data_IF_321212295076
#
_entry.id   IF_321212295076
#
_cell.length_a   1.000
_cell.length_b   1.000
_cell.length_c   1.000
_cell.angle_alpha   90.00
_cell.angle_beta   90.00
_cell.angle_gamma   90.00
#
_symmetry.space_group_name_H-M   'P 1'
#
loop_
_entity.id
_entity.type
_entity.pdbx_description
1 polymer ?
#
# COMPACT_ATOMS: atom_id res chain seq x y z
N UNK A 1 9.34 -2.05 -29.47
CA UNK A 1 8.05 -3.73 -28.70
C UNK A 1 8.50 -3.50 -27.21
N UNK A 2 10.02 -3.23 -27.00
CA UNK A 2 10.24 -3.46 -25.61
C UNK A 2 10.25 -2.52 -24.53
N UNK A 3 9.68 -1.28 -24.81
CA UNK A 3 9.16 -0.17 -23.86
C UNK A 3 7.17 -0.87 -23.31
N UNK A 4 6.98 -1.62 -24.38
CA UNK A 4 5.46 -1.72 -23.79
C UNK A 4 5.53 -3.04 -22.84
N UNK A 5 6.37 -3.85 -22.94
CA UNK A 5 6.50 -4.98 -21.82
C UNK A 5 6.90 -4.23 -20.21
N UNK A 6 7.91 -3.24 -20.02
CA UNK A 6 8.09 -2.46 -18.88
C UNK A 6 6.64 -1.56 -18.60
N UNK A 7 5.46 -0.99 -19.33
CA UNK A 7 4.43 -1.00 -18.70
C UNK A 7 3.21 -1.56 -18.23
N UNK A 8 3.82 -3.27 -18.80
CA UNK A 8 2.64 -4.04 -17.66
C UNK A 8 2.79 -4.75 -16.91
N UNK A 9 4.17 -4.57 -16.15
CA UNK A 9 4.91 -4.45 -15.33
C UNK A 9 4.66 -3.49 -14.03
N UNK A 10 3.96 -2.40 -14.56
CA UNK A 10 4.02 -1.35 -13.50
C UNK A 10 2.15 -1.42 -13.07
N UNK A 11 1.87 -1.86 -13.59
CA UNK A 11 -0.29 -2.38 -13.27
C UNK A 11 -0.24 -3.37 -12.18
N UNK A 12 0.75 -3.76 -11.51
CA UNK A 12 0.90 -4.77 -10.31
C UNK A 12 1.99 -4.08 -9.03
N UNK A 13 2.48 -2.44 -9.28
CA UNK A 13 2.57 -2.12 -8.58
C UNK A 13 1.43 -0.99 -7.62
N UNK A 14 0.77 -1.04 -6.44
CA UNK A 14 0.50 -0.61 -5.62
C UNK A 14 0.61 1.33 -6.02
N UNK A 15 -0.37 1.79 -6.27
CA UNK A 15 -0.44 3.20 -6.47
C UNK A 15 -0.44 3.78 -5.18
N UNK A 16 0.98 4.10 -4.94
CA UNK A 16 1.10 5.10 -3.63
C UNK A 16 1.62 6.46 -3.94
N UNK A 17 1.17 7.34 -3.67
CA UNK A 17 1.58 8.45 -3.33
C UNK A 17 1.82 9.40 -1.95
N UNK A 18 3.57 9.24 -1.87
CA UNK A 18 3.85 9.76 -0.53
C UNK A 18 4.41 11.35 -1.35
N UNK A 19 4.19 12.31 -0.88
CA UNK A 19 5.14 13.62 -0.57
C UNK A 19 6.06 13.55 0.50
N UNK A 20 7.20 14.22 0.07
CA UNK A 20 8.18 13.53 1.06
C UNK A 20 8.81 15.46 1.69
N UNK A 21 9.62 15.21 2.76
CA UNK A 21 10.57 15.72 3.30
C UNK A 21 11.58 16.60 2.47
N UNK A 22 12.07 17.57 2.93
CA UNK A 22 12.59 18.67 1.76
C UNK A 22 14.03 18.17 1.25
N UNK A 23 14.39 16.95 1.52
CA UNK A 23 16.08 16.94 1.04
C UNK A 23 15.60 15.14 0.10
N UNK A 24 14.67 14.63 -0.25
CA UNK A 24 14.45 14.04 -1.24
C UNK A 24 13.45 14.15 -2.34
N UNK A 25 14.10 14.95 -3.57
CA UNK A 25 13.60 14.93 -4.42
C UNK A 25 13.31 13.60 -5.53
N UNK A 26 12.54 12.86 -4.88
CA UNK A 26 11.74 11.83 -5.88
C UNK A 26 11.35 12.61 -6.75
N UNK A 27 11.22 12.21 -8.16
CA UNK A 27 10.18 13.09 -8.90
C UNK A 27 8.56 11.91 -9.03
N UNK A 28 7.88 12.89 -8.87
CA UNK A 28 6.08 12.48 -8.89
C UNK A 28 6.34 12.00 -10.08
N UNK A 29 6.98 10.44 -10.32
CA UNK A 29 6.83 9.55 -11.75
C UNK A 29 5.46 9.38 -11.40
N UNK A 30 4.44 10.64 -11.91
CA UNK A 30 3.09 9.65 -12.78
C UNK A 30 3.42 8.81 -13.29
N UNK A 31 3.82 7.32 -12.95
CA UNK A 31 4.00 6.33 -13.97
C UNK A 31 2.65 6.57 -14.89
N UNK A 32 3.14 6.72 -16.27
CA UNK A 32 2.52 6.29 -17.07
C UNK A 32 2.12 4.97 -17.80
N UNK A 33 1.60 4.60 -16.45
CA UNK A 33 0.66 3.37 -16.40
C UNK A 33 -0.01 3.55 -17.81
N UNK A 34 -0.79 2.88 -18.93
CA UNK A 34 -2.00 3.17 -19.35
C UNK A 34 -2.69 2.40 -18.31
N UNK A 35 -3.39 2.52 -17.68
CA UNK A 35 -4.23 1.58 -16.50
C UNK A 35 -5.86 2.53 -17.26
N UNK A 36 -6.22 1.24 -17.57
CA UNK A 36 -8.12 1.68 -17.96
C UNK A 36 -8.54 2.62 -17.36
N UNK A 37 -8.78 4.09 -18.09
CA UNK A 37 -8.69 5.05 -17.92
C UNK A 37 -9.58 5.75 -16.84
N UNK A 38 -9.79 5.16 -15.46
CA UNK A 38 -11.23 5.83 -15.11
C UNK A 38 -10.20 5.39 -13.03
N UNK A 39 -9.37 4.49 -12.90
CA UNK A 39 -9.27 4.15 -11.34
C UNK A 39 -8.12 5.38 -11.22
N UNK A 40 -7.18 5.30 -11.41
CA UNK A 40 -5.73 6.13 -11.52
C UNK A 40 -6.21 7.68 -11.37
N UNK A 41 -6.34 8.27 -12.28
CA UNK A 41 -6.84 9.17 -12.22
C UNK A 41 -7.72 10.06 -11.48
N UNK A 42 -8.88 8.97 -10.89
CA UNK A 42 -9.81 9.43 -9.73
C UNK A 42 -9.29 9.23 -8.63
N UNK A 43 -8.37 8.65 -8.52
CA UNK A 43 -7.52 8.30 -7.20
C UNK A 43 -6.34 9.76 -6.84
N UNK A 44 -5.96 9.62 -8.38
CA UNK A 44 -4.85 10.89 -8.03
C UNK A 44 -5.98 12.45 -8.17
N UNK A 45 -6.88 12.75 -8.58
CA UNK A 45 -8.10 14.18 -8.20
C UNK A 45 -8.90 13.76 -6.71
N UNK A 46 -8.86 12.89 -5.91
CA UNK A 46 -9.18 12.25 -4.99
C UNK A 46 -7.92 12.34 -3.68
N UNK A 47 -7.31 12.02 -4.32
CA UNK A 47 -6.15 12.40 -3.05
C UNK A 47 -5.09 13.95 -3.39
N UNK A 48 -5.17 14.49 -4.26
CA UNK A 48 -4.95 15.74 -4.62
C UNK A 48 -5.86 16.95 -4.60
N UNK A 49 -7.37 16.92 -4.63
CA UNK A 49 -8.23 17.64 -5.15
C UNK A 49 -8.08 18.14 -6.44
N UNK A 50 -7.11 17.81 -7.36
CA UNK A 50 -6.99 18.61 -8.27
C UNK A 50 -8.25 18.29 -9.81
N UNK A 51 -8.54 18.39 -10.58
CA UNK A 51 -9.79 18.16 -11.04
C UNK A 51 -9.45 17.44 -12.12
N UNK A 52 -8.88 16.20 -12.75
CA UNK A 52 -7.73 15.81 -13.98
C UNK A 52 -8.77 15.44 -14.71
N UNK A 53 -10.03 14.91 -14.61
CA UNK A 53 -10.47 14.86 -16.16
C UNK A 53 -11.32 16.13 -16.62
N UNK A 54 -11.56 17.46 -15.38
CA UNK A 54 -11.85 18.51 -16.31
C UNK A 54 -10.91 18.68 -16.68
N UNK A 55 -9.47 18.95 -16.31
CA UNK A 55 -8.33 19.56 -16.69
C UNK A 55 -8.24 18.98 -18.37
N UNK A 56 -8.20 17.72 -18.47
CA UNK A 56 -8.07 16.49 -19.26
C UNK A 56 -9.38 17.00 -20.62
N UNK A 57 -10.27 17.26 -20.18
CA UNK A 57 -11.25 17.29 -21.26
C UNK A 57 -11.03 19.25 -21.93
N UNK A 58 -10.93 19.77 -20.87
CA UNK A 58 -10.18 21.46 -21.74
C UNK A 58 -8.72 21.33 -22.64
N UNK A 59 -7.92 20.84 -22.25
CA UNK A 59 -6.55 19.97 -23.05
C UNK A 59 -7.51 19.46 -24.34
N UNK A 60 -8.46 18.22 -24.53
CA UNK A 60 -8.50 17.75 -25.42
C UNK A 60 -9.49 18.97 -26.64
N UNK A 61 -10.02 19.96 -26.41
CA UNK A 61 -10.64 20.72 -26.94
C UNK A 61 -9.92 21.57 -27.51
N UNK A 62 -8.32 21.75 -27.35
CA UNK A 62 -7.41 22.72 -27.27
C UNK A 62 -6.94 23.73 -26.38
N UNK A 63 -7.34 23.89 -25.01
CA UNK A 63 -6.55 24.58 -24.22
C UNK A 63 -5.80 24.13 -24.34
N UNK A 64 -4.21 24.86 -23.69
CA UNK A 64 -2.99 24.82 -22.91
C UNK A 64 -3.77 24.94 -21.26
N UNK A 65 -2.35 24.29 -20.51
CA UNK A 65 -2.80 24.30 -19.21
C UNK A 65 -2.63 25.45 -18.48
N UNK A 66 -1.56 26.54 -18.97
CA UNK A 66 -1.14 27.87 -18.52
C UNK A 66 -2.28 29.05 -18.98
N UNK A 67 -3.37 27.88 -19.23
CA UNK A 67 -5.01 28.62 -19.97
C UNK A 67 -5.95 28.45 -19.30
N UNK A 68 -6.02 27.57 -18.54
CA UNK A 68 -7.08 26.91 -17.85
C UNK A 68 -6.87 27.26 -16.29
N UNK A 69 -8.20 28.12 -15.65
CA UNK A 69 -8.39 28.83 -14.47
C UNK A 69 -7.98 27.09 -13.47
N UNK A 70 -7.20 27.51 -12.66
CA UNK A 70 -7.30 26.33 -10.99
C UNK A 70 -8.53 26.69 -10.40
N UNK A 71 -9.29 25.38 -10.57
CA UNK A 71 -10.71 25.08 -10.13
C UNK A 71 -10.44 24.57 -8.58
N UNK A 72 -9.67 24.62 -7.95
CA UNK A 72 -9.56 24.95 -6.52
C UNK A 72 -9.22 26.00 -5.80
N UNK A 73 -8.30 26.26 -6.46
CA UNK A 73 -7.54 27.81 -6.09
C UNK A 73 -8.77 29.23 -6.46
N UNK A 74 -9.01 29.26 -7.94
CA UNK A 74 -9.65 30.38 -8.48
C UNK A 74 -8.88 31.23 -8.78
N UNK A 75 -7.47 31.31 -8.24
CA UNK A 75 -6.81 32.74 -8.21
C UNK A 75 -5.14 31.87 -9.40
N UNK A 76 -4.97 30.87 -9.75
CA UNK A 76 -3.90 30.55 -10.68
C UNK A 76 -4.66 29.71 -11.57
N UNK A 77 -2.99 28.95 -12.06
CA UNK A 77 -3.68 28.24 -13.45
C UNK A 77 -3.87 27.28 -13.12
N UNK A 78 -3.98 25.69 -13.89
CA UNK A 78 -4.14 24.39 -14.19
C UNK A 78 -3.05 24.19 -13.99
N UNK A 79 -1.69 24.78 -14.62
CA UNK A 79 -0.20 24.42 -14.49
C UNK A 79 0.32 24.37 -13.26
N UNK A 80 0.03 24.08 -12.38
CA UNK A 80 0.58 24.02 -10.99
C UNK A 80 1.03 21.92 -10.28
N UNK A 81 1.92 21.55 -9.25
CA UNK A 81 2.29 20.53 -9.32
C UNK A 81 1.50 20.67 -7.36
N UNK A 82 0.72 20.11 -7.11
CA UNK A 82 0.09 19.56 -5.88
C UNK A 82 1.03 19.00 -5.09
N UNK A 83 1.75 19.95 -3.78
CA UNK A 83 1.94 19.50 -2.82
C UNK A 83 1.11 18.46 -1.65
N UNK A 84 1.97 17.12 -1.15
CA UNK A 84 0.41 16.82 -0.22
C UNK A 84 2.22 16.29 1.00
N UNK A 85 1.31 16.37 1.78
CA UNK A 85 1.92 16.10 3.26
C UNK A 85 1.78 14.62 3.85
N UNK A 86 0.78 13.92 3.05
CA UNK A 86 0.20 12.66 3.42
C UNK A 86 0.37 11.85 2.45
N UNK A 87 0.12 10.41 3.28
CA UNK A 87 0.55 9.45 2.02
C UNK A 87 -0.68 8.52 1.55
N UNK A 88 -1.27 8.60 0.46
CA UNK A 88 -2.72 7.58 -0.06
C UNK A 88 -1.91 6.34 -0.55
N UNK A 89 -2.88 5.35 0.19
CA UNK A 89 -2.78 4.22 -0.87
C UNK A 89 -4.08 3.40 -0.94
N UNK A 90 -4.43 2.99 -1.99
CA UNK A 90 -5.06 2.63 -2.87
C UNK A 90 -5.45 0.89 -2.69
N UNK A 91 -6.14 0.15 -2.08
CA UNK A 91 -6.02 -1.43 -2.01
C UNK A 91 -7.39 -2.16 -2.80
N UNK A 92 -7.08 -2.80 -3.50
CA UNK A 92 -7.97 -3.99 -4.56
C UNK A 92 -8.90 -4.70 -3.43
N UNK A 93 -9.69 -4.99 -3.74
CA UNK A 93 -10.58 -5.77 -3.09
C UNK A 93 -10.93 -6.99 -4.15
N UNK A 94 -10.48 -8.16 -4.10
CA UNK A 94 -10.66 -9.67 -4.94
C UNK A 94 -11.61 -10.23 -4.57
N UNK A 95 -12.43 -10.99 -4.77
CA UNK A 95 -13.43 -11.89 -4.56
C UNK A 95 -13.16 -13.09 -4.89
N UNK A 96 -11.61 -13.40 -4.52
CA UNK A 96 -11.42 -15.12 -4.38
C UNK A 96 -11.38 -15.59 -3.24
N UNK A 97 -12.30 -14.77 -2.13
CA UNK A 97 -12.51 -15.81 -0.74
C UNK A 97 -14.18 -16.70 -1.53
N UNK A 98 -15.11 -15.67 -2.61
CA UNK A 98 -15.81 -16.22 -2.64
C UNK A 98 -15.64 -17.04 -4.41
N UNK A 99 -14.87 -16.99 -4.96
CA UNK A 99 -14.42 -17.48 -6.11
C UNK A 99 -13.03 -18.37 -6.12
N UNK A 100 -12.96 -19.32 -5.04
CA UNK A 100 -11.71 -20.30 -4.78
C UNK A 100 -11.27 -20.75 -6.33
N UNK A 101 -11.34 -21.25 -7.28
CA UNK A 101 -11.12 -21.76 -8.58
C UNK A 101 -10.89 -20.46 -9.26
N UNK A 102 -10.95 -19.02 -9.44
CA UNK A 102 -10.70 -18.10 -10.19
C UNK A 102 -9.49 -18.75 -10.59
N UNK A 103 -9.17 -17.85 -12.03
CA UNK A 103 -7.48 -17.28 -11.73
C UNK A 103 -7.47 -16.57 -10.72
N UNK A 104 -6.61 -16.10 -9.66
CA UNK A 104 -5.51 -15.24 -8.80
C UNK A 104 -5.13 -14.57 -9.31
N UNK A 105 -3.86 -15.04 -10.67
CA UNK A 105 -2.81 -13.83 -11.11
C UNK A 105 -3.74 -12.53 -11.58
N UNK A 106 -2.93 -11.33 -11.38
CA UNK A 106 -3.32 -10.49 -11.48
C UNK A 106 -2.45 -9.79 -12.93
N UNK A 107 -3.31 -9.75 -13.82
CA UNK A 107 -3.02 -9.05 -15.04
C UNK A 107 -3.32 -7.74 -15.78
N UNK A 108 -3.37 -7.61 -17.34
CA UNK A 108 -4.18 -6.47 -17.50
C UNK A 108 -5.87 -6.62 -17.26
N UNK A 109 -6.65 -7.40 -16.96
CA UNK A 109 -7.43 -7.44 -17.19
C UNK A 109 -8.46 -7.54 -15.97
N UNK A 110 -9.41 -6.51 -15.08
CA UNK A 110 -9.85 -6.03 -13.99
C UNK A 110 -10.69 -7.38 -13.31
N UNK A 111 -9.85 -7.89 -12.27
CA UNK A 111 -10.25 -9.07 -11.24
C UNK A 111 -11.11 -8.20 -9.76
N UNK A 112 -10.59 -6.80 -9.70
CA UNK A 112 -11.36 -6.27 -8.24
C UNK A 112 -12.11 -6.35 -8.73
N UNK A 113 -13.57 -6.39 -7.50
CA UNK A 113 -15.01 -5.93 -7.47
C UNK A 113 -14.55 -4.74 -6.59
N UNK A 114 -14.03 -4.37 -5.98
CA UNK A 114 -14.21 -3.31 -4.84
C UNK A 114 -12.93 -2.88 -4.73
N UNK A 115 -12.46 -1.36 -4.07
CA UNK A 115 -11.06 -0.74 -3.83
C UNK A 115 -11.57 -0.13 -2.42
N UNK A 116 -10.39 0.07 -1.71
CA UNK A 116 -10.36 0.81 -0.40
C UNK A 116 -9.13 1.57 -0.89
N UNK A 117 -9.66 3.18 -0.09
CA UNK A 117 -8.81 4.14 -0.04
C UNK A 117 -8.69 4.73 0.69
N UNK A 118 -6.96 4.77 1.19
CA UNK A 118 -6.45 5.43 2.81
C UNK A 118 -5.65 6.47 2.68
N UNK A 119 -6.17 7.51 3.89
CA UNK A 119 -5.21 8.60 3.86
C UNK A 119 -4.59 8.18 5.25
N UNK A 120 -2.84 8.40 5.18
CA UNK A 120 -2.19 8.72 6.28
C UNK A 120 -0.77 8.87 6.54
N UNK A 121 -0.43 9.54 7.86
CA UNK A 121 0.76 10.15 7.24
C UNK A 121 2.31 9.28 6.87
N UNK A 122 2.46 7.66 6.82
CA UNK A 122 2.83 7.23 6.57
C UNK A 122 2.73 6.04 5.78
N UNK A 123 3.15 5.38 4.55
CA UNK A 123 2.91 4.53 3.87
C UNK A 123 3.03 3.48 4.78
N UNK A 124 3.28 2.82 6.43
CA UNK A 124 3.21 1.87 6.96
C UNK A 124 1.95 2.04 7.55
N UNK A 125 1.33 3.03 7.96
CA UNK A 125 0.11 3.28 8.97
C UNK A 125 -1.40 3.00 7.90
N UNK A 126 -0.59 3.92 6.58
CA UNK A 126 -1.68 3.54 5.68
C UNK A 126 -2.13 2.20 4.75
N UNK A 127 -1.08 1.47 4.53
CA UNK A 127 -1.15 0.31 4.49
C UNK A 127 -1.90 -0.73 5.22
N UNK A 128 -1.69 -0.51 6.40
CA UNK A 128 -2.10 -1.23 7.61
C UNK A 128 -3.65 -1.41 7.91
N UNK A 129 -4.17 0.19 7.83
CA UNK A 129 -5.54 0.41 7.97
C UNK A 129 -5.98 0.03 6.52
N UNK A 130 -5.60 0.09 5.30
CA UNK A 130 -6.21 -0.14 4.09
C UNK A 130 -6.43 -1.87 4.50
N UNK A 131 -5.77 -2.60 4.58
CA UNK A 131 -5.58 -4.10 4.95
C UNK A 131 -6.88 -4.38 5.85
N UNK A 132 -7.12 -3.68 6.92
CA UNK A 132 -8.54 -4.02 7.77
C UNK A 132 -9.50 -3.43 7.50
N UNK A 133 -9.44 -2.26 5.87
CA UNK A 133 -10.69 -1.94 5.75
C UNK A 133 -10.95 -2.96 4.96
N UNK A 134 -10.54 -3.63 4.45
CA UNK A 134 -10.84 -4.67 3.41
C UNK A 134 -11.98 -5.91 3.46
N UNK A 135 -12.44 -5.65 5.34
CA UNK A 135 -13.69 -6.87 5.30
C UNK A 135 -13.31 -7.94 4.49
N UNK A 136 -12.04 -8.64 4.64
CA UNK A 136 -11.61 -9.88 4.76
C UNK A 136 -11.60 -10.91 5.67
N UNK A 137 -12.77 -11.01 6.60
CA UNK A 137 -12.71 -11.86 8.11
C UNK A 137 -11.33 -11.54 8.72
N UNK A 138 -11.47 -9.91 9.21
CA UNK A 138 -10.24 -9.94 10.12
C UNK A 138 -8.82 -9.74 9.67
N UNK A 139 -8.42 -9.77 8.38
CA UNK A 139 -7.19 -10.34 8.28
C UNK A 139 -6.39 -8.83 8.17
N UNK A 140 -5.45 -9.07 8.96
CA UNK A 140 -4.23 -8.23 9.43
C UNK A 140 -3.06 -8.03 8.39
N UNK A 141 -1.84 -7.31 8.48
CA UNK A 141 -0.58 -7.67 7.44
C UNK A 141 -0.20 -8.99 8.41
N UNK A 142 -0.45 -9.25 10.09
CA UNK A 142 -0.15 -10.55 10.35
C UNK A 142 -0.70 -11.86 9.90
N UNK A 143 -1.56 -11.37 9.06
CA UNK A 143 -2.46 -12.95 8.68
C UNK A 143 -1.23 -13.59 7.61
N UNK A 144 -1.29 -14.78 8.13
CA UNK A 144 -0.21 -15.86 7.02
C UNK A 144 -1.33 -16.96 6.99
N UNK A 145 -1.50 -17.42 5.76
CA UNK A 145 -2.18 -18.75 4.69
C UNK A 145 -1.60 -20.09 6.01
N UNK A 146 -1.91 -21.29 6.72
CA UNK A 146 -1.57 -22.15 7.30
C UNK A 146 -0.46 -23.19 6.29
N UNK A 147 -0.81 -23.22 4.98
CA UNK A 147 0.03 -23.77 4.33
C UNK A 147 1.24 -23.20 4.23
N UNK A 148 1.50 -22.14 4.28
CA UNK A 148 3.36 -21.48 4.35
C UNK A 148 3.80 -21.83 5.91
N UNK A 149 3.06 -22.11 6.75
CA UNK A 149 3.32 -22.62 8.03
C UNK A 149 3.75 -23.95 8.92
N UNK A 150 3.11 -24.75 7.83
CA UNK A 150 2.81 -26.44 7.78
C UNK A 150 4.41 -26.62 7.74
N UNK A 151 5.52 -26.32 6.52
CA UNK A 151 6.46 -26.70 6.35
C UNK A 151 7.73 -26.61 6.96
N UNK A 152 8.16 -27.52 7.55
CA UNK A 152 9.28 -28.02 7.89
C UNK A 152 10.85 -27.41 7.42
N UNK A 153 11.05 -27.62 6.21
CA UNK A 153 11.68 -26.86 4.87
C UNK A 153 10.97 -26.17 4.36
N UNK A 154 11.27 -24.49 4.41
CA UNK A 154 10.70 -23.15 3.84
C UNK A 154 11.18 -23.23 3.07
N UNK A 155 10.77 -23.09 1.85
CA UNK A 155 11.57 -22.47 0.53
C UNK A 155 10.50 -20.99 0.27
N UNK A 156 11.61 -20.08 -0.35
CA UNK A 156 10.58 -19.26 -1.11
C UNK A 156 9.86 -19.25 -1.94
N UNK A 157 9.99 -20.63 -2.73
CA UNK A 157 9.28 -20.93 -3.90
C UNK A 157 7.67 -21.48 -3.54
N UNK A 158 7.58 -21.59 -2.05
CA UNK A 158 6.56 -21.78 -1.41
C UNK A 158 5.55 -21.01 -1.50
N UNK A 159 5.90 -19.31 -1.09
CA UNK A 159 5.53 -18.27 -1.32
C UNK A 159 4.64 -17.77 -2.71
N UNK A 160 3.22 -17.65 -2.34
CA UNK A 160 2.89 -17.28 -3.82
C UNK A 160 3.30 -15.67 -4.30
N UNK A 161 4.95 -15.35 -4.30
CA UNK A 161 5.44 -14.37 -4.89
C UNK A 161 4.84 -13.32 -6.26
N UNK A 162 4.21 -14.32 -6.94
CA UNK A 162 4.07 -13.65 -8.00
C UNK A 162 2.53 -12.46 -7.94
N UNK A 163 1.98 -12.06 -9.19
CA UNK A 163 1.50 -11.08 -8.78
C UNK A 163 -0.04 -11.64 -8.88
N UNK A 164 -0.55 -11.47 -7.43
CA UNK A 164 -1.70 -12.35 -7.33
C UNK A 164 -2.29 -11.22 -5.86
N UNK A 165 -3.44 -11.57 -5.32
CA UNK A 165 -4.27 -10.68 -4.29
C UNK A 165 -3.53 -11.24 -3.09
N UNK A 166 -2.67 -12.48 -2.77
CA UNK A 166 -1.68 -12.91 -1.30
C UNK A 166 -0.81 -12.15 -1.45
N UNK A 167 -0.04 -11.48 -2.56
CA UNK A 167 1.53 -11.17 -2.60
C UNK A 167 2.09 -10.55 -1.32
N UNK A 168 0.79 -9.40 -1.01
CA UNK A 168 1.38 -8.95 0.17
C UNK A 168 1.75 -9.34 1.41
N UNK A 169 0.74 -10.59 1.57
CA UNK A 169 0.98 -11.48 2.78
C UNK A 169 1.92 -12.47 2.75
N UNK A 170 2.53 -12.99 1.22
CA UNK A 170 3.82 -13.41 0.71
C UNK A 170 4.90 -13.04 1.35
N UNK A 171 5.01 -11.31 0.64
CA UNK A 171 5.85 -10.82 1.05
C UNK A 171 6.24 -10.48 2.74
N UNK A 172 4.95 -10.22 3.22
CA UNK A 172 5.15 -9.95 4.78
C UNK A 172 5.95 -11.63 5.55
N UNK A 173 5.50 -12.72 5.08
CA UNK A 173 5.73 -14.05 5.57
C UNK A 173 7.00 -14.40 4.51
N UNK A 174 7.63 -13.76 3.87
CA UNK A 174 9.35 -14.16 3.48
C UNK A 174 10.01 -13.24 4.55
N UNK A 175 9.56 -12.08 4.85
CA UNK A 175 10.52 -11.22 5.64
C UNK A 175 10.23 -11.15 6.94
N UNK A 176 9.37 -12.12 7.40
CA UNK A 176 8.96 -12.51 8.96
C UNK A 176 10.43 -13.89 8.90
N UNK A 177 10.57 -14.68 7.77
CA UNK A 177 11.41 -15.55 7.73
C UNK A 177 13.32 -15.31 7.20
N UNK A 178 13.60 -13.98 7.73
CA UNK A 178 14.53 -13.77 7.57
C UNK A 178 15.17 -13.66 5.68
N UNK A 179 14.45 -13.89 5.21
CA UNK A 179 14.57 -13.50 3.21
C UNK A 179 14.86 -12.24 3.23
N UNK A 180 16.44 -11.94 2.65
CA UNK A 180 17.06 -10.74 2.33
C UNK A 180 16.47 -9.82 1.70
N UNK A 181 16.05 -8.95 1.75
CA UNK A 181 15.06 -7.60 0.94
C UNK A 181 15.49 -7.37 -0.44
N UNK A 182 16.83 -7.64 -0.64
CA UNK A 182 17.14 -7.35 -2.23
C UNK A 182 17.05 -8.80 -2.80
N UNK A 183 16.74 -10.09 -2.35
CA UNK A 183 16.40 -11.35 -3.16
C UNK A 183 14.84 -11.00 -3.48
N UNK A 184 13.60 -10.67 -2.26
CA UNK A 184 12.28 -10.02 -2.47
C UNK A 184 11.98 -9.19 -3.95
N UNK A 185 12.99 -8.15 -3.26
CA UNK A 185 13.08 -7.27 -4.84
C UNK A 185 13.30 -8.01 -5.83
N UNK A 186 14.47 -8.41 -6.09
CA UNK A 186 14.92 -9.59 -7.67
C UNK A 186 13.68 -10.56 -7.42
N UNK A 187 12.82 -11.33 -6.63
CA UNK A 187 11.96 -12.23 -7.13
C UNK A 187 10.66 -11.10 -8.04
N UNK A 188 10.43 -10.53 -7.06
CA UNK A 188 9.06 -9.48 -7.04
C UNK A 188 8.92 -8.64 -7.72
N UNK A 189 10.35 -7.83 -8.25
CA UNK A 189 10.07 -6.60 -8.99
C UNK A 189 9.72 -5.54 -8.74
N UNK A 190 9.30 -5.86 -7.72
CA UNK A 190 8.82 -4.44 -6.72
C UNK A 190 10.14 -3.28 -6.04
N UNK A 191 9.64 -2.45 -6.58
CA UNK A 191 10.81 -1.04 -5.83
C UNK A 191 11.43 -1.64 -4.47
N UNK A 192 12.29 -1.37 -4.14
CA UNK A 192 13.56 -1.54 -3.16
C UNK A 192 12.34 -0.71 -1.90
N UNK A 193 12.16 0.95 -2.15
CA UNK A 193 11.29 1.09 -1.45
C UNK A 193 10.23 0.61 -0.77
N UNK A 194 9.47 0.17 -0.83
CA UNK A 194 8.20 -0.73 -0.68
C UNK A 194 8.53 -1.96 0.17
N UNK A 195 9.43 -3.00 -0.21
CA UNK A 195 9.96 -3.85 0.21
C UNK A 195 10.56 -3.23 1.35
N UNK A 196 11.56 -2.02 2.03
CA UNK A 196 11.58 -1.74 2.66
C UNK A 196 11.15 -0.90 4.04
N UNK A 197 10.01 -0.83 3.31
CA UNK A 197 8.92 -0.15 4.29
C UNK A 197 8.24 -1.48 4.95
N UNK A 198 7.62 -2.72 4.10
CA UNK A 198 7.57 -3.44 4.75
C UNK A 198 8.21 -4.41 5.82
N UNK A 199 9.51 -4.44 5.66
CA UNK A 199 10.75 -4.91 6.48
C UNK A 199 10.62 -3.77 7.45
N UNK A 200 10.43 -2.28 7.59
CA UNK A 200 10.23 -2.15 8.82
C UNK A 200 9.15 -2.25 9.75
N UNK A 201 7.81 -2.99 9.13
CA UNK A 201 6.30 -3.07 9.64
C UNK A 201 6.92 -4.44 11.01
N UNK A 202 7.24 -5.35 9.92
CA UNK A 202 8.11 -6.52 10.45
C UNK A 202 9.40 -6.52 11.37
N UNK A 203 10.47 -5.48 11.56
CA UNK A 203 10.74 -5.35 12.61
C UNK A 203 10.18 -4.71 13.91
N UNK A 204 9.18 -3.75 13.59
CA UNK A 204 8.31 -3.50 14.39
C UNK A 204 7.26 -4.29 15.24
N UNK A 205 6.94 -5.84 14.40
CA UNK A 205 6.14 -6.90 14.73
C UNK A 205 7.82 -7.97 15.59
N UNK A 206 8.46 -7.96 15.21
CA UNK A 206 9.46 -8.51 16.40
C UNK A 206 9.82 -7.91 17.40
N UNK A 207 10.08 -6.79 17.70
CA UNK A 207 9.87 -5.58 18.87
C UNK A 207 8.93 -5.68 19.73
N UNK A 208 7.97 -5.70 19.23
CA UNK A 208 6.45 -6.28 19.70
C UNK A 208 6.49 -7.58 20.53
N UNK A 209 7.02 -8.43 20.02
CA UNK A 209 6.72 -9.73 20.31
C UNK A 209 8.12 -10.57 21.89
N UNK A 210 9.44 -9.16 21.15
CA UNK A 210 10.78 -9.58 22.24
C UNK A 210 10.57 -8.98 23.33
N UNK A 211 9.97 -7.59 23.04
CA UNK A 211 10.38 -6.19 24.18
C UNK A 211 9.44 -6.14 25.02
N UNK A 212 9.01 -5.91 26.43
CA UNK A 212 8.01 -5.03 27.14
C UNK A 212 7.48 -4.21 26.68
N UNK A 213 6.29 -4.09 26.83
CA UNK A 213 5.22 -2.94 26.13
C UNK A 213 5.38 -2.04 26.59
N UNK A 214 5.97 -0.62 26.09
CA UNK A 214 6.47 0.75 27.21
C UNK A 214 5.50 1.61 26.43
N UNK A 215 5.15 2.79 26.86
CA UNK A 215 4.57 4.04 26.34
C UNK A 215 5.38 4.52 25.01
N UNK A 216 6.52 4.39 24.52
CA UNK A 216 7.42 4.83 23.26
C UNK A 216 7.53 3.48 22.50
N UNK A 217 7.42 2.71 22.85
CA UNK A 217 7.14 1.50 21.80
C UNK A 217 5.66 1.21 21.39
N UNK A 218 4.34 1.47 22.52
CA UNK A 218 3.04 1.63 21.76
C UNK A 218 3.21 2.94 20.89
N UNK A 219 3.29 4.10 21.23
CA UNK A 219 3.19 4.97 20.69
C UNK A 219 3.79 5.00 19.06
N UNK A 220 5.05 4.28 19.10
CA UNK A 220 5.78 3.95 18.00
C UNK A 220 5.32 3.00 17.00
N UNK A 221 4.35 2.25 17.62
CA UNK A 221 3.51 0.81 17.04
C UNK A 221 2.13 1.06 16.40
N UNK A 222 1.72 2.72 17.21
CA UNK A 222 0.65 3.42 16.93
C UNK A 222 0.69 3.78 15.69
N UNK A 223 1.73 4.47 15.84
CA UNK A 223 2.03 5.46 14.54
C UNK A 223 2.24 5.06 13.24
N UNK A 224 3.06 3.62 13.48
CA UNK A 224 2.78 2.78 12.02
C UNK A 224 2.00 2.06 12.11
N UNK A 225 0.57 2.68 12.48
CA UNK A 225 -1.19 2.04 12.20
C UNK A 225 -1.32 0.73 12.80
N UNK A 226 -0.35 -0.04 13.28
CA UNK A 226 -0.80 -1.11 14.69
C UNK A 226 -2.28 -1.32 15.13
N UNK A 227 -3.15 -2.32 14.90
CA UNK A 227 -4.68 -1.77 15.65
C UNK A 227 -4.19 -2.62 17.08
N UNK A 228 -5.19 -1.90 17.89
CA UNK A 228 -5.17 -2.46 19.61
C UNK A 228 -4.92 -4.12 19.35
N UNK A 229 -5.86 -4.99 19.09
CA UNK A 229 -5.83 -6.21 18.42
C UNK A 229 -4.74 -6.80 18.46
N UNK A 230 -3.80 -5.89 17.12
CA UNK A 230 -2.49 -7.08 16.48
C UNK A 230 -1.28 -6.54 17.24
N UNK A 231 -1.22 -5.62 18.11
CA UNK A 231 -0.09 -5.03 19.27
C UNK A 231 -0.53 -6.15 20.47
N UNK A 232 -1.80 -6.35 20.91
CA UNK A 232 -2.16 -7.26 21.60
C UNK A 232 -1.74 -9.04 21.49
N UNK A 233 -2.49 -9.09 20.09
CA UNK A 233 -1.46 -10.37 19.27
C UNK A 233 0.00 -10.73 19.67
N UNK A 234 0.59 -9.54 19.28
CA UNK A 234 2.49 -9.78 19.57
C UNK A 234 2.69 -9.46 20.96
N UNK A 235 1.99 -8.96 21.53
CA UNK A 235 2.51 -8.38 23.25
C UNK A 235 1.81 -9.37 24.22
N UNK A 236 1.24 -10.67 23.73
CA UNK A 236 0.53 -11.20 24.44
C UNK A 236 -0.47 -10.87 25.52
N UNK A 237 -1.43 -9.83 25.09
CA UNK A 237 -2.51 -8.91 25.98
C UNK A 237 -3.69 -9.39 24.97
N UNK A 238 -4.47 -9.14 25.91
CA UNK A 238 -6.16 -9.05 25.52
C UNK A 238 -6.07 -7.59 24.69
N UNK A 239 -6.74 -7.03 23.07
CA UNK A 239 -6.63 -5.31 22.91
C UNK A 239 -7.87 -4.58 23.96
N UNK A 240 -8.16 -4.97 24.61
CA UNK A 240 -8.75 -4.09 25.48
C UNK A 240 -7.42 -3.83 26.95
N UNK A 241 -6.31 -4.09 27.02
CA UNK A 241 -5.55 -4.14 28.04
C UNK A 241 -4.82 -3.17 27.24
N UNK A 242 -4.08 -3.72 26.26
CA UNK A 242 -3.73 -2.59 24.96
C UNK A 242 -4.56 -0.54 25.23
N UNK A 243 -5.79 -1.04 24.88
CA UNK A 243 -6.64 0.14 24.64
C UNK A 243 -6.49 0.94 26.16
N UNK A 244 -6.55 -0.06 27.44
CA UNK A 244 -6.15 0.65 28.75
C UNK A 244 -5.01 1.26 28.76
N UNK A 245 -4.10 0.41 28.03
CA UNK A 245 -2.63 1.22 28.49
C UNK A 245 -2.05 2.47 27.80
N UNK A 246 -2.79 2.41 26.72
CA UNK A 246 -2.90 3.69 25.33
C UNK A 246 -3.99 5.22 26.26
N UNK A 247 -4.60 4.34 27.42
CA UNK A 247 -5.10 5.90 27.34
C UNK A 247 -4.51 6.62 28.57
N UNK A 248 -3.93 5.62 29.43
CA UNK A 248 -3.38 5.53 30.97
C UNK A 248 -1.88 6.50 30.73
N UNK A 249 -1.24 6.07 29.55
CA UNK A 249 -0.21 6.82 29.12
C UNK A 249 -0.42 7.89 27.98
#
# INVERSE_FOLDING_TARGET
MQRMKNQAEWLNKMVIGSSHSPHNKLPMQLARARIPHNTTGTLASKATGYPIARVAAKIAVGKRLDEIPNAVTGMTQAAFEPALDYCVVKFPRWPFDKFPHGDRRTTTQMKATGEVMVIDRSFEAALQKATRSLELGGRSLLWEDRTWTAQENFSLDDLPLEPNDLRVWAIMAALRRDVNTETVVRTTKIDPWFISALARIVAMERRLLSEGLTPELLLRAKRMGFSDEQVGTLADMLPEQVRNLRHQW
#
